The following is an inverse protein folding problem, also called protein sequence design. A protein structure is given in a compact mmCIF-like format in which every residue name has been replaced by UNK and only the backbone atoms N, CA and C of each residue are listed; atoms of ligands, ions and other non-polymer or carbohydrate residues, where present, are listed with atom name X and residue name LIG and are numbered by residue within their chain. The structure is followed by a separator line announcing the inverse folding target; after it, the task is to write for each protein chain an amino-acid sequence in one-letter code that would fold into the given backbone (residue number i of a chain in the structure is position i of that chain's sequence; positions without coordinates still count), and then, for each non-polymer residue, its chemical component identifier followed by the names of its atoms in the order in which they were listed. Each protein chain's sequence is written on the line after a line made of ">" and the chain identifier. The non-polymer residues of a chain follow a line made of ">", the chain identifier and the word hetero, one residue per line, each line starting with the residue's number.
data_IF_663685456260
#
_entry.id   IF_663685456260
#
_cell.length_a   1.000
_cell.length_b   1.000
_cell.length_c   1.000
_cell.angle_alpha   90.00
_cell.angle_beta   90.00
_cell.angle_gamma   90.00
#
_symmetry.space_group_name_H-M   'P 1'
#
loop_
_entity.id
_entity.type
_entity.pdbx_description
1 polymer ?
#
# COMPACT_ATOMS: atom_id res chain seq x y z
N UNK A 1 -6.04 -19.54 12.25
CA UNK A 1 -4.41 -19.10 12.10
C UNK A 1 -3.90 -18.23 11.53
N UNK A 2 -3.31 -16.92 11.59
CA UNK A 2 -3.54 -16.09 10.83
C UNK A 2 -2.14 -16.16 9.94
N UNK A 3 -1.83 -16.64 8.62
CA UNK A 3 -0.25 -16.81 7.89
C UNK A 3 -0.12 -15.30 7.14
N UNK A 4 0.91 -14.96 7.00
CA UNK A 4 1.43 -13.94 6.23
C UNK A 4 1.42 -14.33 4.68
N UNK A 5 1.09 -14.07 4.05
CA UNK A 5 1.03 -14.46 2.27
C UNK A 5 1.92 -13.95 1.81
N UNK A 6 2.83 -14.27 1.06
CA UNK A 6 3.63 -13.45 -0.03
C UNK A 6 3.49 -13.58 -1.61
N UNK A 7 4.33 -13.79 -2.21
CA UNK A 7 3.76 -13.80 -3.34
C UNK A 7 2.91 -15.04 -3.90
N UNK A 8 3.50 -16.30 -4.07
CA UNK A 8 2.62 -17.53 -4.56
C UNK A 8 2.32 -18.16 -3.14
N UNK A 9 2.97 -18.59 -2.67
CA UNK A 9 3.04 -18.74 -1.41
C UNK A 9 3.10 -18.23 0.26
N UNK A 10 2.24 -18.88 0.98
CA UNK A 10 2.87 -18.09 2.73
C UNK A 10 3.70 -18.47 3.07
N UNK A 11 4.69 -17.51 3.85
CA UNK A 11 6.26 -17.77 4.47
C UNK A 11 6.44 -18.69 5.20
N UNK A 12 5.37 -19.32 5.40
CA UNK A 12 5.67 -20.73 6.24
C UNK A 12 5.33 -21.74 5.04
N UNK A 13 5.24 -21.63 3.97
CA UNK A 13 5.33 -22.60 2.89
C UNK A 13 3.88 -22.77 2.35
N UNK A 14 2.52 -22.60 3.06
CA UNK A 14 1.12 -23.17 2.97
C UNK A 14 1.24 -22.30 1.19
N UNK A 15 0.19 -22.86 0.19
CA UNK A 15 -0.52 -22.49 -1.13
C UNK A 15 -1.81 -22.28 -0.82
N UNK A 16 -2.28 -21.48 -2.10
CA UNK A 16 -3.57 -21.02 -2.13
C UNK A 16 -4.60 -22.04 -1.57
N UNK A 17 -4.51 -23.55 -2.53
CA UNK A 17 -5.43 -24.27 -2.19
C UNK A 17 -5.45 -24.96 -1.02
N UNK A 18 -4.73 -24.65 -0.04
CA UNK A 18 -4.95 -25.07 1.51
C UNK A 18 -5.00 -23.89 2.46
N UNK A 19 -5.41 -23.11 2.13
CA UNK A 19 -6.23 -21.50 2.84
C UNK A 19 -7.32 -21.26 2.65
N UNK A 20 -7.60 -20.14 3.52
CA UNK A 20 -8.53 -19.44 2.77
C UNK A 20 -7.98 -18.03 2.63
N UNK A 21 -7.70 -17.37 1.50
CA UNK A 21 -7.15 -15.92 1.64
C UNK A 21 -8.04 -14.66 2.21
N UNK A 22 -7.66 -14.49 3.37
CA UNK A 22 -8.30 -12.93 3.99
C UNK A 22 -7.42 -11.74 3.68
N UNK A 23 -7.96 -10.91 2.72
CA UNK A 23 -7.37 -9.80 2.32
C UNK A 23 -7.20 -8.60 3.59
N UNK A 24 -6.51 -9.30 5.08
CA UNK A 24 -6.51 -8.43 5.79
C UNK A 24 -5.09 -8.76 5.66
N UNK A 25 -4.54 -7.17 6.95
CA UNK A 25 -3.24 -7.10 7.28
C UNK A 25 -2.59 -8.00 7.84
N UNK A 26 -1.49 -8.70 7.74
CA UNK A 26 -1.18 -9.80 8.43
C UNK A 26 -0.47 -9.15 9.62
N UNK A 27 -1.20 -9.51 11.02
CA UNK A 27 -0.78 -8.64 12.79
C UNK A 27 0.56 -9.77 13.26
N UNK A 28 1.73 -9.62 13.04
CA UNK A 28 2.54 -10.48 13.82
C UNK A 28 2.33 -10.94 15.22
N UNK A 29 1.82 -9.58 15.99
CA UNK A 29 1.86 -9.39 17.19
C UNK A 29 0.47 -10.16 17.81
N UNK A 30 -0.58 -10.34 16.24
CA UNK A 30 -1.45 -11.54 16.70
C UNK A 30 -1.38 -12.55 17.47
N UNK A 31 -2.62 -12.90 18.41
CA UNK A 31 -2.23 -14.23 19.26
C UNK A 31 -2.02 -15.68 18.34
N UNK A 32 -2.93 -15.65 17.51
CA UNK A 32 -3.39 -16.56 16.37
C UNK A 32 -2.74 -16.49 14.96
N UNK A 33 -1.31 -15.37 15.44
CA UNK A 33 -0.34 -15.50 14.10
C UNK A 33 0.77 -16.79 14.16
N UNK A 34 0.89 -17.25 13.04
CA UNK A 34 1.57 -18.58 12.92
C UNK A 34 3.03 -17.91 13.46
N UNK A 35 3.79 -18.41 14.03
CA UNK A 35 4.88 -18.37 14.61
C UNK A 35 6.11 -18.20 13.66
N UNK A 36 6.07 -19.21 12.46
CA UNK A 36 7.25 -19.20 11.29
C UNK A 36 6.76 -17.87 10.77
N UNK A 37 6.12 -17.65 10.29
CA UNK A 37 5.38 -16.71 9.48
C UNK A 37 5.62 -15.41 10.45
N UNK A 38 5.44 -15.48 11.47
CA UNK A 38 5.62 -13.79 12.52
C UNK A 38 7.32 -13.97 12.71
N UNK A 39 8.16 -14.81 12.64
CA UNK A 39 9.80 -15.00 12.60
C UNK A 39 9.99 -14.61 11.57
N UNK A 40 9.74 -15.10 10.33
CA UNK A 40 10.10 -14.38 8.99
C UNK A 40 9.85 -13.50 8.30
N UNK A 41 8.58 -13.29 9.26
CA UNK A 41 8.08 -11.47 8.55
C UNK A 41 8.96 -10.32 9.36
N UNK A 42 10.00 -10.94 10.23
CA UNK A 42 10.64 -10.31 11.16
C UNK A 42 11.93 -9.94 10.08
N UNK A 43 12.10 -10.98 9.33
CA UNK A 43 13.83 -11.18 9.00
C UNK A 43 13.58 -10.86 7.15
N UNK A 44 12.50 -10.49 6.50
CA UNK A 44 11.79 -10.93 5.35
C UNK A 44 12.54 -9.31 4.62
N UNK A 45 13.72 -8.91 3.83
CA UNK A 45 13.57 -7.69 3.19
C UNK A 45 12.76 -7.29 1.86
N UNK A 46 11.63 -8.38 1.47
CA UNK A 46 10.83 -8.31 1.10
C UNK A 46 9.38 -9.29 0.92
N UNK A 47 8.14 -8.70 1.54
CA UNK A 47 7.50 -8.23 2.48
C UNK A 47 6.51 -9.12 2.19
N UNK A 48 5.79 -9.71 3.55
CA UNK A 48 4.48 -10.61 3.56
C UNK A 48 3.51 -9.66 3.65
N UNK A 49 3.38 -8.42 4.12
CA UNK A 49 2.04 -6.89 4.69
C UNK A 49 2.06 -6.17 3.68
N UNK A 50 1.01 -5.46 3.39
CA UNK A 50 0.30 -4.66 2.74
C UNK A 50 1.76 -2.95 2.76
N UNK A 51 1.66 -3.18 4.06
CA UNK A 51 3.15 -1.87 4.14
C UNK A 51 3.84 -2.04 3.37
N UNK A 52 4.37 -3.32 3.12
CA UNK A 52 5.77 -3.87 3.08
C UNK A 52 5.76 -3.72 1.57
N UNK A 53 4.91 -4.32 0.61
CA UNK A 53 4.43 -4.13 -0.41
C UNK A 53 4.25 -3.32 -0.92
N UNK A 54 3.79 -1.96 -0.28
CA UNK A 54 3.80 -0.57 -1.11
C UNK A 54 5.03 0.05 -0.97
N UNK A 55 5.40 -0.16 0.55
CA UNK A 55 6.96 0.54 0.24
C UNK A 55 8.15 -0.23 -0.75
N UNK A 56 8.07 -1.36 -1.25
CA UNK A 56 8.85 -1.62 -2.31
C UNK A 56 8.16 -1.01 -3.58
N UNK A 57 6.94 -0.88 -3.81
CA UNK A 57 6.69 -0.11 -4.89
C UNK A 57 6.78 1.27 -4.95
N UNK A 58 6.41 1.78 -3.67
CA UNK A 58 7.23 3.46 -3.65
C UNK A 58 8.78 3.80 -3.81
N UNK A 59 9.73 3.04 -3.78
CA UNK A 59 11.05 2.73 -3.71
C UNK A 59 11.46 3.15 -5.51
N UNK A 60 10.57 3.14 -6.07
CA UNK A 60 10.04 3.03 -7.94
C UNK A 60 10.05 4.47 -8.26
N UNK A 61 9.32 4.98 -7.35
CA UNK A 61 8.75 6.49 -7.47
C UNK A 61 9.86 6.95 -7.43
N UNK A 62 9.67 8.57 -7.96
CA UNK A 62 10.62 9.62 -8.72
C UNK A 62 11.35 10.08 -7.29
N UNK A 63 12.56 10.29 -7.03
CA UNK A 63 13.11 10.94 -5.73
C UNK A 63 12.70 12.05 -5.41
N UNK A 64 12.64 12.40 -4.13
CA UNK A 64 11.50 13.67 -3.35
C UNK A 64 11.33 13.42 -1.87
N UNK A 65 11.34 14.45 -1.06
CA UNK A 65 10.54 14.63 -0.04
C UNK A 65 9.44 14.09 0.45
N UNK A 66 8.77 13.68 -0.89
CA UNK A 66 7.06 12.82 -0.31
C UNK A 66 7.58 11.75 -0.18
N UNK A 67 8.39 10.67 -1.26
CA UNK A 67 8.43 9.49 -1.43
C UNK A 67 9.71 9.21 -0.24
N UNK A 68 10.67 10.15 0.59
CA UNK A 68 11.18 9.79 1.58
C UNK A 68 10.21 9.99 3.12
N UNK A 69 9.24 10.92 3.06
CA UNK A 69 8.29 11.22 3.87
C UNK A 69 7.65 9.48 4.03
N UNK A 70 7.07 9.38 2.92
CA UNK A 70 6.01 8.13 3.04
C UNK A 70 7.00 6.59 3.35
N UNK A 71 8.10 6.68 2.43
CA UNK A 71 8.91 5.33 2.96
C UNK A 71 9.07 5.30 4.21
N UNK A 72 9.67 6.65 4.90
CA UNK A 72 9.52 6.93 6.36
C UNK A 72 8.14 6.40 7.66
N UNK A 73 6.96 6.99 7.17
CA UNK A 73 6.06 6.62 7.60
C UNK A 73 5.58 4.79 7.41
N UNK A 74 5.78 4.51 6.70
CA UNK A 74 5.18 2.99 6.38
C UNK A 74 6.15 2.50 7.06
N UNK A 75 7.85 2.45 7.55
CA UNK A 75 8.91 2.04 8.75
C UNK A 75 8.47 1.97 9.63
N UNK A 76 7.47 2.99 10.43
CA UNK A 76 6.86 3.53 11.69
C UNK A 76 5.75 2.90 11.72
N UNK A 77 4.91 1.70 10.83
CA UNK A 77 3.84 1.45 10.87
C UNK A 77 2.29 2.09 10.60
N UNK A 78 2.75 2.88 9.64
CA UNK A 78 1.68 3.61 8.56
C UNK A 78 0.41 2.71 8.35
N UNK A 79 -0.67 2.85 8.47
CA UNK A 79 -2.23 2.89 7.78
C UNK A 79 -2.33 2.52 6.78
N UNK A 80 -2.38 1.28 6.26
CA UNK A 80 -2.88 1.21 4.82
C UNK A 80 -4.79 1.27 4.88
N UNK A 81 -5.28 2.35 4.61
CA UNK A 81 -7.05 2.61 4.47
C UNK A 81 -7.42 1.86 3.64
N UNK A 82 -6.84 1.90 2.57
CA UNK A 82 -7.04 1.03 1.45
C UNK A 82 -6.52 0.94 0.29
N UNK A 83 -6.09 0.09 -0.48
CA UNK A 83 -5.39 -0.59 -1.95
C UNK A 83 -6.44 -1.23 -2.71
N UNK A 84 -6.23 -0.19 -4.32
CA UNK A 84 -7.72 -1.16 -4.56
C UNK A 84 -7.17 -1.50 -6.19
N UNK A 85 -7.70 -1.87 -6.92
CA UNK A 85 -7.03 -2.05 -8.50
C UNK A 85 -8.44 -1.61 -9.31
N UNK A 86 -8.17 -0.46 -10.25
CA UNK A 86 -9.51 -0.52 -10.85
C UNK A 86 -9.27 0.95 -11.98
N UNK A 87 -10.40 1.00 -13.07
CA UNK A 87 -10.44 2.27 -13.79
C UNK A 87 -10.28 3.79 -13.15
N UNK A 88 -9.41 3.83 -13.78
CA UNK A 88 -8.62 5.69 -12.66
C UNK A 88 -9.66 6.58 -13.19
N UNK A 89 -10.56 6.83 -13.62
CA UNK A 89 -11.54 7.39 -13.65
C UNK A 89 -12.61 7.47 -12.68
N UNK A 90 -12.73 6.02 -12.29
CA UNK A 90 -13.88 5.09 -11.25
C UNK A 90 -13.14 5.90 -9.79
N UNK A 91 -11.67 5.34 -9.92
CA UNK A 91 -11.25 5.55 -8.60
C UNK A 91 -10.85 7.47 -8.03
N UNK A 92 -10.64 8.12 -9.44
CA UNK A 92 -11.03 9.57 -9.02
C UNK A 92 -11.66 9.86 -8.58
N UNK A 93 -13.50 9.77 -9.04
CA UNK A 93 -14.18 9.71 -8.08
C UNK A 93 -14.27 9.42 -6.93
N UNK A 94 -14.54 8.73 -6.66
CA UNK A 94 -15.01 7.36 -5.23
C UNK A 94 -14.35 7.48 -4.28
N UNK A 95 -12.74 7.77 -4.64
CA UNK A 95 -11.78 7.26 -3.26
C UNK A 95 -10.65 7.76 -3.23
N UNK A 96 -9.87 8.48 -4.31
CA UNK A 96 -9.17 9.39 -4.60
C UNK A 96 -9.36 10.95 -3.60
N UNK A 97 -10.34 11.75 -3.45
CA UNK A 97 -10.36 12.74 -2.56
C UNK A 97 -9.44 13.77 -2.94
N UNK A 98 -9.52 14.26 -4.32
CA UNK A 98 -8.81 15.08 -5.10
C UNK A 98 -9.00 16.24 -4.32
N UNK A 99 -9.79 16.86 -3.73
CA UNK A 99 -9.74 18.42 -2.74
C UNK A 99 -9.25 18.23 -1.50
N UNK A 100 -8.78 16.93 -1.31
CA UNK A 100 -7.86 17.13 0.31
C UNK A 100 -6.38 17.17 0.00
N UNK A 101 -5.85 17.14 -1.42
CA UNK A 101 -4.80 16.85 -1.78
C UNK A 101 -3.51 18.05 -1.44
N UNK A 102 -2.73 18.32 -0.54
CA UNK A 102 -2.46 19.64 -0.35
C UNK A 102 -1.43 19.89 -1.14
N UNK A 103 -0.62 18.45 -1.57
CA UNK A 103 0.48 18.58 -2.58
C UNK A 103 0.64 17.43 -3.40
N UNK A 104 1.30 17.74 -4.17
CA UNK A 104 1.94 16.56 -5.62
C UNK A 104 0.54 16.16 -6.41
N UNK A 105 -0.84 17.45 -6.65
CA UNK A 105 -1.88 17.10 -7.17
C UNK A 105 -1.77 16.89 -8.76
N UNK A 106 -0.94 17.83 -9.13
CA UNK A 106 -1.01 17.95 -10.93
C UNK A 106 -0.32 16.48 -11.75
N UNK A 107 0.58 15.61 -11.08
CA UNK A 107 1.07 14.29 -11.81
C UNK A 107 -0.26 13.34 -11.01
N UNK A 108 -0.37 13.33 -10.16
CA UNK A 108 -1.59 12.32 -10.01
C UNK A 108 -2.71 12.51 -10.59
N UNK A 109 -3.15 14.01 -10.61
CA UNK A 109 -4.62 14.47 -11.46
C UNK A 109 -4.26 13.65 -12.91
N UNK A 110 -3.49 13.78 -13.12
CA UNK A 110 -2.99 13.39 -14.38
C UNK A 110 -3.06 12.17 -14.85
N UNK A 111 -2.37 11.28 -14.19
CA UNK A 111 -2.41 9.87 -13.71
C UNK A 111 -3.77 9.46 -13.22
N UNK A 112 -4.85 9.75 -13.38
CA UNK A 112 -6.52 9.56 -12.86
C UNK A 112 -7.31 9.71 -14.13
N UNK A 113 -6.84 10.54 -14.54
CA UNK A 113 -7.76 11.31 -15.77
C UNK A 113 -7.37 9.91 -17.23
N UNK A 114 -6.41 9.12 -17.22
CA UNK A 114 -6.31 8.20 -18.15
C UNK A 114 -7.25 7.21 -18.43
N UNK A 115 -7.45 7.08 -19.85
CA UNK A 115 -8.53 5.83 -19.87
C UNK A 115 -7.47 4.59 -19.39
N UNK A 116 -7.58 4.31 -18.84
CA UNK A 116 -6.73 2.53 -18.41
C UNK A 116 -7.24 2.37 -16.50
N UNK A 117 -6.80 1.31 -16.21
CA UNK A 117 -6.99 0.68 -14.60
C UNK A 117 -5.47 0.76 -13.97
N UNK A 118 -5.57 1.52 -12.75
CA UNK A 118 -4.59 1.56 -12.07
C UNK A 118 -5.02 1.08 -10.45
N UNK A 119 -3.47 0.76 -9.86
CA UNK A 119 -3.54 1.00 -8.45
C UNK A 119 -3.44 2.64 -7.54
N UNK A 120 -4.40 2.32 -6.59
CA UNK A 120 -4.68 3.34 -5.31
C UNK A 120 -4.74 2.64 -4.24
N UNK A 121 -3.58 3.32 -3.34
CA UNK A 121 -3.08 2.94 -2.37
C UNK A 121 -3.38 4.69 -1.36
N UNK A 122 -4.26 4.46 0.30
CA UNK A 122 -4.36 5.93 0.66
C UNK A 122 -3.53 5.06 2.37
N UNK A 123 -2.29 5.80 2.24
CA UNK A 123 -1.82 5.67 3.63
C UNK A 123 -2.10 6.78 4.61
N UNK A 124 -2.01 6.38 5.78
CA UNK A 124 -2.35 7.04 7.24
C UNK A 124 -1.04 6.89 8.20
N UNK A 125 -0.49 8.52 8.41
CA UNK A 125 0.02 8.37 9.36
C UNK A 125 0.11 10.16 10.37
N UNK A 126 -0.39 9.81 11.21
CA UNK A 126 -0.71 10.99 12.38
C UNK A 126 -1.56 12.08 11.40
N UNK A 127 -1.10 13.09 11.07
CA UNK A 127 -2.01 14.41 10.39
C UNK A 127 -2.15 13.92 9.24
N UNK A 128 -1.55 13.19 8.78
CA UNK A 128 -0.84 13.10 7.01
C UNK A 128 -1.96 11.72 6.74
N UNK A 129 -2.49 11.80 5.35
CA UNK A 129 -2.95 10.92 4.49
C UNK A 129 -2.18 11.27 3.05
N UNK A 130 -1.14 9.72 2.46
CA UNK A 130 -0.75 9.98 1.41
C UNK A 130 -1.97 9.19 -0.02
N UNK A 131 -1.87 9.52 -0.78
CA UNK A 131 -2.43 9.04 -1.52
C UNK A 131 -1.21 8.70 -2.85
N UNK A 132 -1.17 7.21 -2.98
CA UNK A 132 -0.46 6.59 -4.21
C UNK A 132 -1.14 6.21 -4.98
N UNK A 133 -1.29 6.80 -6.26
CA UNK A 133 -1.08 6.15 -7.56
C UNK A 133 -0.21 4.82 -8.57
N UNK A 134 -0.27 3.90 -8.35
CA UNK A 134 0.18 3.05 -8.98
C UNK A 134 -0.10 2.54 -10.52
N UNK A 135 0.34 3.46 -11.44
CA UNK A 135 0.09 2.88 -13.47
C UNK A 135 0.54 1.15 -13.41
N UNK A 136 0.07 0.78 -13.94
CA UNK A 136 0.35 -0.30 -14.60
C UNK A 136 1.55 0.03 -15.33
N UNK A 137 1.98 1.04 -15.87
CA UNK A 137 3.06 1.35 -16.42
C UNK A 137 3.38 2.63 -16.06
N UNK A 138 4.91 2.81 -15.63
CA UNK A 138 5.31 3.34 -15.09
C UNK A 138 5.85 3.87 -13.51
N UNK A 139 6.06 4.96 -12.98
CA UNK A 139 6.61 4.75 -11.43
C UNK A 139 5.36 5.27 -11.15
N UNK A 140 5.47 5.26 -9.47
CA UNK A 140 4.34 5.26 -8.71
C UNK A 140 4.39 7.03 -8.43
N UNK A 141 2.66 7.67 -8.09
CA UNK A 141 3.01 9.00 -7.94
C UNK A 141 2.28 9.27 -6.50
N UNK A 142 2.94 10.31 -5.80
CA UNK A 142 2.87 10.08 -4.23
C UNK A 142 1.74 11.59 -4.11
N UNK A 143 1.11 11.76 -3.71
CA UNK A 143 0.92 12.90 -3.13
C UNK A 143 0.38 13.09 -1.70
N UNK A 144 -0.08 14.04 -1.13
CA UNK A 144 0.08 14.57 0.18
C UNK A 144 -1.09 15.31 0.75
N UNK A 145 -2.21 14.51 1.52
CA UNK A 145 -3.19 15.14 2.10
C UNK A 145 -3.55 15.14 3.42
N UNK A 146 -4.40 16.36 4.00
CA UNK A 146 -4.47 16.21 5.38
C UNK A 146 -5.52 15.03 5.42
N UNK A 147 -5.16 14.24 6.70
CA UNK A 147 -6.16 12.90 7.30
C UNK A 147 -7.35 13.42 7.59
N UNK A 148 -8.50 12.43 7.78
CA UNK A 148 -9.73 12.67 8.17
C UNK A 148 -9.62 12.50 9.86
N UNK A 149 -9.84 13.89 10.26
CA UNK A 149 -10.69 13.71 12.20
C UNK A 149 -11.16 13.18 12.39
#
# INVERSE_FOLDING_TARGET
>A
MQHAWGDEETLCGLVEDQIELYLHLFDREDASACPTCRQQAVAAPTQPCGQERLHDRVLAAAAGPRREELLDALRRGAEIKLWINGPAASLAKHYAELDRIVEGSPALIAALSVNGSVGLAKVEHGPWQFIVVLPDHGPPLIARATADR
#
